data_IF_025002835270
#
_entry.id   IF_025002835270
#
_cell.length_a   1.000
_cell.length_b   1.000
_cell.length_c   1.000
_cell.angle_alpha   90.00
_cell.angle_beta   90.00
_cell.angle_gamma   90.00
#
_symmetry.space_group_name_H-M   'P 1'
#
loop_
_entity.id
_entity.type
_entity.pdbx_description
1 polymer ?
#
# COMPACT_ATOMS: atom_id res chain seq x y z
N UNK A 1 -11.79 -87.85 -36.11
CA UNK A 1 -10.54 -88.36 -35.16
C UNK A 1 -9.96 -86.91 -34.64
N UNK A 2 -10.12 -86.47 -33.27
CA UNK A 2 -9.06 -85.43 -32.78
C UNK A 2 -8.97 -84.36 -32.63
N UNK A 3 -9.18 -83.01 -32.18
CA UNK A 3 -9.97 -83.17 -30.48
C UNK A 3 -8.73 -82.53 -29.68
N UNK A 4 -8.67 -81.32 -29.45
CA UNK A 4 -8.36 -80.52 -28.51
C UNK A 4 -8.85 -78.96 -28.54
N UNK A 5 -9.16 -78.06 -27.19
CA UNK A 5 -9.78 -78.41 -26.29
C UNK A 5 -8.97 -77.71 -25.42
N UNK A 6 -9.80 -76.47 -25.22
CA UNK A 6 -9.73 -75.76 -23.93
C UNK A 6 -10.53 -74.30 -24.07
N UNK A 7 -12.01 -74.52 -23.70
CA UNK A 7 -12.35 -74.17 -22.82
C UNK A 7 -11.57 -72.51 -21.66
N UNK A 8 -12.45 -71.28 -22.12
CA UNK A 8 -13.49 -70.71 -21.09
C UNK A 8 -12.90 -70.30 -19.41
N UNK A 9 -12.69 -69.02 -19.41
CA UNK A 9 -12.93 -68.51 -17.94
C UNK A 9 -13.90 -67.26 -17.80
N UNK A 10 -14.99 -67.44 -18.00
CA UNK A 10 -16.28 -66.67 -17.39
C UNK A 10 -16.23 -66.06 -16.13
N UNK A 11 -17.07 -64.88 -15.92
CA UNK A 11 -16.70 -63.93 -15.14
C UNK A 11 -17.29 -64.10 -13.66
N UNK A 12 -16.70 -63.63 -12.92
CA UNK A 12 -17.03 -63.85 -11.33
C UNK A 12 -17.71 -61.53 -10.82
N UNK A 13 -18.96 -62.13 -10.86
CA UNK A 13 -19.55 -60.78 -10.30
C UNK A 13 -20.49 -60.36 -9.19
N UNK A 14 -20.11 -59.58 -8.00
CA UNK A 14 -20.82 -59.44 -7.20
C UNK A 14 -19.42 -59.48 -5.57
N UNK A 15 -19.87 -58.27 -4.89
CA UNK A 15 -20.44 -57.27 -4.79
C UNK A 15 -20.56 -57.34 -3.33
N UNK A 16 -20.10 -56.04 -2.94
CA UNK A 16 -20.77 -55.19 -1.83
C UNK A 16 -19.92 -53.99 -0.76
N UNK A 17 -20.91 -53.09 -0.20
CA UNK A 17 -20.19 -51.91 0.78
C UNK A 17 -19.06 -50.97 0.66
N UNK A 18 -18.65 -49.69 0.65
CA UNK A 18 -19.17 -48.76 0.94
C UNK A 18 -18.10 -48.67 2.30
N UNK A 19 -17.13 -47.62 1.87
CA UNK A 19 -17.11 -46.62 2.81
C UNK A 19 -16.05 -45.55 2.86
N UNK A 20 -15.78 -44.67 2.00
CA UNK A 20 -14.87 -43.39 2.39
C UNK A 20 -14.15 -42.81 3.52
N UNK A 21 -12.48 -42.34 3.55
CA UNK A 21 -11.79 -41.42 3.74
C UNK A 21 -11.40 -42.33 5.83
N UNK A 22 -10.50 -42.18 5.81
CA UNK A 22 -10.38 -40.80 7.34
C UNK A 22 -9.58 -39.79 7.05
N UNK A 23 -9.96 -38.39 7.01
CA UNK A 23 -9.65 -37.43 6.88
C UNK A 23 -8.35 -37.36 7.86
N UNK A 24 -7.32 -36.78 8.11
CA UNK A 24 -6.33 -36.38 8.76
C UNK A 24 -6.32 -35.34 9.28
N UNK A 25 -7.11 -35.45 11.26
CA UNK A 25 -7.30 -34.39 11.86
C UNK A 25 -5.96 -34.70 12.86
N UNK A 26 -4.84 -33.18 12.73
CA UNK A 26 -4.18 -33.39 14.24
C UNK A 26 -4.31 -31.99 14.39
N UNK A 27 -5.27 -32.26 15.88
CA UNK A 27 -5.03 -31.43 17.32
C UNK A 27 -4.72 -30.25 17.18
N UNK A 28 -5.72 -29.05 17.11
CA UNK A 28 -5.65 -28.15 18.32
C UNK A 28 -5.70 -28.29 19.69
N UNK A 29 -4.66 -27.68 19.96
CA UNK A 29 -4.93 -27.50 21.70
C UNK A 29 -4.99 -26.50 21.99
N UNK A 30 -6.19 -25.33 22.42
CA UNK A 30 -6.29 -24.20 23.02
C UNK A 30 -7.93 -24.12 23.43
N UNK A 31 -8.26 -24.58 25.24
CA UNK A 31 -9.76 -24.75 25.45
C UNK A 31 -10.25 -23.21 25.56
N UNK A 32 -11.35 -22.30 25.67
CA UNK A 32 -12.14 -21.99 26.72
C UNK A 32 -13.28 -21.20 26.16
N UNK A 33 -14.37 -20.94 26.68
CA UNK A 33 -15.56 -21.26 25.75
C UNK A 33 -16.14 -19.93 25.81
N UNK A 34 -17.22 -20.03 24.66
CA UNK A 34 -17.81 -19.13 23.84
C UNK A 34 -18.90 -18.43 25.22
N UNK A 35 -19.85 -17.26 25.34
CA UNK A 35 -20.83 -17.01 25.72
C UNK A 35 -21.91 -16.29 24.87
N UNK A 36 -23.48 -16.85 25.13
CA UNK A 36 -24.06 -16.51 24.48
C UNK A 36 -25.00 -15.28 24.30
N UNK A 37 -25.75 -14.81 23.21
CA UNK A 37 -26.10 -13.53 23.26
C UNK A 37 -27.31 -13.62 23.60
N UNK A 38 -27.95 -12.20 23.89
CA UNK A 38 -28.88 -11.51 24.40
C UNK A 38 -29.58 -10.61 24.00
N UNK A 39 -30.80 -10.30 23.16
CA UNK A 39 -31.80 -9.88 22.78
C UNK A 39 -31.98 -8.14 22.81
N UNK A 40 -32.45 -8.15 21.90
CA UNK A 40 -33.66 -6.68 21.88
C UNK A 40 -34.59 -6.21 22.49
N UNK A 41 -34.81 -4.79 22.82
CA UNK A 41 -36.67 -4.49 22.94
C UNK A 41 -36.17 -2.82 22.35
N UNK A 42 -36.96 -2.43 21.75
CA UNK A 42 -37.71 -1.31 20.81
C UNK A 42 -38.50 -0.29 22.26
N UNK A 43 -39.15 1.19 21.73
CA UNK A 43 -39.24 2.16 22.35
C UNK A 43 -39.50 3.26 21.55
N UNK A 44 -40.93 3.84 20.81
CA UNK A 44 -41.53 5.05 19.81
C UNK A 44 -41.31 6.05 20.54
N UNK A 45 -41.96 7.36 20.11
CA UNK A 45 -41.70 8.80 20.18
C UNK A 45 -43.63 8.49 20.49
N UNK A 46 -43.79 10.19 20.74
CA UNK A 46 -43.76 11.21 20.04
C UNK A 46 -44.15 12.93 21.12
N UNK A 47 -43.79 13.95 20.60
CA UNK A 47 -44.88 15.20 20.51
C UNK A 47 -43.84 16.52 20.66
N UNK A 48 -43.78 16.84 19.49
CA UNK A 48 -44.87 18.39 19.71
C UNK A 48 -44.43 19.95 20.26
N UNK A 49 -43.94 20.66 19.36
CA UNK A 49 -45.25 21.69 19.59
C UNK A 49 -44.50 23.33 18.49
N UNK A 50 -44.71 23.94 17.82
CA UNK A 50 -44.34 24.84 16.84
C UNK A 50 -44.90 26.48 16.36
N UNK A 51 -44.23 27.34 17.00
CA UNK A 51 -45.08 28.63 16.76
C UNK A 51 -44.17 30.14 16.65
N UNK A 52 -44.53 31.04 16.59
CA UNK A 52 -43.40 31.83 15.64
C UNK A 52 -43.07 33.18 15.80
N UNK A 53 -41.91 33.91 15.78
CA UNK A 53 -41.95 35.65 15.04
C UNK A 53 -40.92 36.02 15.06
N UNK A 54 -40.34 36.75 13.99
CA UNK A 54 -39.61 37.59 13.50
C UNK A 54 -38.20 38.64 13.88
N UNK A 55 -37.24 38.31 13.18
CA UNK A 55 -36.45 39.40 12.95
C UNK A 55 -35.37 39.45 12.24
N UNK A 56 -35.26 40.36 11.16
CA UNK A 56 -34.63 40.39 10.03
C UNK A 56 -32.77 41.10 10.19
N UNK A 57 -32.25 40.77 9.24
CA UNK A 57 -30.95 41.10 8.32
C UNK A 57 -30.41 42.30 9.61
N UNK A 58 -28.55 41.74 9.17
CA UNK A 58 -27.59 41.77 7.88
C UNK A 58 -26.95 40.54 7.33
N UNK A 59 -26.20 40.73 6.34
CA UNK A 59 -25.44 40.09 5.69
C UNK A 59 -24.13 40.01 6.57
N UNK A 60 -23.38 39.27 6.81
CA UNK A 60 -21.83 38.65 6.06
C UNK A 60 -21.75 37.60 6.26
N UNK A 61 -21.12 37.29 4.60
CA UNK A 61 -20.62 36.27 3.94
C UNK A 61 -19.48 35.11 4.73
N UNK A 62 -19.74 33.95 4.56
CA UNK A 62 -17.96 33.19 5.51
C UNK A 62 -17.08 34.00 5.51
N UNK A 63 -16.35 33.92 6.24
CA UNK A 63 -14.68 33.79 5.37
C UNK A 63 -13.90 32.99 4.84
N UNK A 64 -13.59 33.33 3.64
CA UNK A 64 -12.85 32.11 3.01
C UNK A 64 -11.72 31.41 3.89
N UNK A 65 -11.66 30.38 3.16
CA UNK A 65 -10.63 29.72 4.53
C UNK A 65 -9.35 30.48 4.73
N UNK A 66 -9.13 31.00 5.94
CA UNK A 66 -7.92 31.26 6.35
C UNK A 66 -7.01 29.81 6.49
N UNK A 67 -6.18 29.72 5.91
CA UNK A 67 -5.28 28.53 6.12
C UNK A 67 -5.11 28.16 7.52
N UNK A 68 -5.11 27.07 7.65
CA UNK A 68 -4.68 26.37 9.26
C UNK A 68 -3.42 26.69 9.54
N UNK A 69 -2.61 27.84 10.01
CA UNK A 69 -1.91 27.52 11.05
C UNK A 69 -2.27 26.45 12.11
N UNK A 70 -1.70 25.27 12.18
CA UNK A 70 -1.89 24.15 13.29
C UNK A 70 -0.95 23.19 13.82
N UNK A 71 -0.07 23.54 14.94
CA UNK A 71 0.74 22.78 15.52
C UNK A 71 0.28 21.71 16.18
N UNK A 72 0.09 21.06 15.13
CA UNK A 72 -0.17 19.37 15.52
C UNK A 72 -0.23 18.27 14.42
N UNK A 73 0.74 17.48 14.74
CA UNK A 73 1.30 16.39 13.86
C UNK A 73 0.90 16.21 13.11
N UNK A 74 0.61 15.85 11.44
CA UNK A 74 -0.19 15.54 10.58
C UNK A 74 -0.88 14.08 10.89
N UNK A 75 -1.87 13.61 10.50
CA UNK A 75 -2.85 12.28 11.09
C UNK A 75 -2.59 11.64 9.66
N UNK A 76 -2.48 10.40 10.38
CA UNK A 76 -2.38 9.22 9.52
C UNK A 76 -3.21 8.48 9.84
N UNK A 77 -3.69 7.55 8.55
CA UNK A 77 -4.44 6.09 9.17
C UNK A 77 -3.99 5.09 8.58
N UNK A 78 -4.37 3.87 8.72
CA UNK A 78 -3.56 2.78 8.70
C UNK A 78 -4.84 2.20 8.29
N UNK A 79 -5.13 0.94 7.14
CA UNK A 79 -6.10 0.28 6.52
C UNK A 79 -5.48 -1.52 6.53
N UNK A 80 -5.76 -2.31 7.14
CA UNK A 80 -5.29 -3.66 6.57
C UNK A 80 -7.00 -4.13 5.97
N UNK A 81 -6.74 -4.38 4.54
CA UNK A 81 -7.08 -5.33 3.51
C UNK A 81 -6.88 -6.58 3.60
N UNK A 82 -8.18 -7.35 3.96
CA UNK A 82 -8.12 -9.05 4.42
C UNK A 82 -9.22 -9.68 5.03
N UNK A 83 -9.55 -10.41 3.62
CA UNK A 83 -11.05 -11.11 4.10
C UNK A 83 -10.57 -12.06 5.53
N UNK A 84 -9.41 -12.43 5.48
CA UNK A 84 -9.29 -13.40 6.43
C UNK A 84 -8.80 -12.63 7.90
N UNK A 85 -8.07 -11.56 8.21
CA UNK A 85 -8.52 -10.91 9.45
C UNK A 85 -9.49 -10.43 9.39
N UNK A 86 -10.27 -9.86 9.12
CA UNK A 86 -11.67 -9.19 8.95
C UNK A 86 -12.25 -9.93 9.60
N UNK A 87 -12.39 -11.32 8.75
CA UNK A 87 -12.99 -12.98 9.63
C UNK A 87 -12.36 -12.97 10.78
N UNK A 88 -11.45 -12.84 11.59
CA UNK A 88 -10.60 -13.47 12.40
C UNK A 88 -9.65 -14.90 12.66
N UNK A 89 -9.73 -15.07 11.27
CA UNK A 89 -9.56 -16.26 10.76
C UNK A 89 -7.29 -16.11 11.32
N UNK A 90 -7.05 -15.32 10.90
CA UNK A 90 -5.61 -15.02 11.86
C UNK A 90 -5.09 -13.44 11.95
N UNK A 91 -4.78 -13.00 13.21
CA UNK A 91 -4.54 -11.38 13.99
C UNK A 91 -3.66 -10.89 12.38
N UNK A 92 -4.16 -9.38 12.61
CA UNK A 92 -3.36 -8.59 11.56
C UNK A 92 -1.51 -8.68 12.14
N UNK A 93 -0.76 -8.75 11.36
CA UNK A 93 0.77 -8.08 11.64
C UNK A 93 1.09 -7.02 10.84
N UNK A 94 0.53 -7.12 9.83
CA UNK A 94 1.16 -5.75 8.84
C UNK A 94 0.69 -4.77 9.30
N UNK A 95 -0.51 -4.10 9.64
CA UNK A 95 -1.00 -3.16 10.04
C UNK A 95 -0.39 -2.52 11.57
N UNK A 96 0.02 -3.09 12.29
CA UNK A 96 0.34 -2.31 13.09
C UNK A 96 1.61 -1.67 13.43
N UNK A 97 2.98 -3.02 12.09
CA UNK A 97 3.63 -2.42 12.32
C UNK A 97 3.94 -1.31 11.56
N UNK A 98 3.14 -0.97 10.41
CA UNK A 98 2.71 0.14 9.56
C UNK A 98 2.49 1.32 10.57
N UNK A 99 1.77 1.06 11.24
CA UNK A 99 1.09 2.31 12.48
C UNK A 99 2.29 2.56 13.05
N UNK A 100 3.09 1.93 13.93
CA UNK A 100 4.66 2.32 14.50
C UNK A 100 5.30 2.78 13.42
N UNK A 101 5.90 2.32 12.60
CA UNK A 101 6.36 3.28 11.36
C UNK A 101 6.14 4.49 11.49
N UNK A 102 4.76 4.90 10.85
CA UNK A 102 4.37 6.08 10.58
C UNK A 102 4.19 6.95 12.24
N UNK A 103 3.99 6.35 13.24
CA UNK A 103 4.32 7.42 14.65
C UNK A 103 5.84 7.40 14.78
N UNK A 104 6.88 6.57 14.25
CA UNK A 104 8.03 6.65 14.25
C UNK A 104 8.68 8.13 13.15
N UNK A 105 7.73 8.46 12.48
CA UNK A 105 7.88 9.77 11.72
C UNK A 105 7.22 10.89 11.76
N UNK A 106 6.32 10.83 12.77
CA UNK A 106 5.99 11.74 13.61
C UNK A 106 4.21 12.37 13.53
N UNK A 107 3.89 11.07 12.92
CA UNK A 107 2.58 11.88 12.64
C UNK A 107 1.67 11.08 13.91
N UNK A 108 0.22 11.50 14.03
CA UNK A 108 -0.71 11.18 14.68
C UNK A 108 -1.17 9.60 14.01
N UNK A 109 -1.09 8.74 14.42
CA UNK A 109 -1.66 7.32 13.80
C UNK A 109 -2.89 7.20 14.55
N UNK A 110 -3.68 6.69 13.88
CA UNK A 110 -4.99 5.85 13.29
C UNK A 110 -5.23 4.43 12.95
N UNK A 111 -5.72 3.40 13.92
CA UNK A 111 -5.70 2.38 13.19
C UNK A 111 -4.32 1.59 14.01
N UNK A 112 -4.70 0.41 13.00
CA UNK A 112 -5.15 -0.39 11.99
C UNK A 112 -6.49 -0.16 12.06
N UNK A 113 -7.55 -0.04 10.89
CA UNK A 113 -8.99 -0.52 10.84
C UNK A 113 -8.78 -1.80 9.69
N UNK A 114 -9.05 -2.59 10.29
CA UNK A 114 -8.90 -3.76 9.32
C UNK A 114 -10.14 -4.06 8.76
N UNK A 115 -9.86 -4.51 7.68
CA UNK A 115 -11.28 -4.85 6.48
C UNK A 115 -11.27 -5.31 5.80
N UNK A 116 -12.71 -6.35 5.21
CA UNK A 116 -12.38 -7.19 3.90
C UNK A 116 -12.23 -6.44 2.53
N UNK A 117 -11.48 -7.18 1.83
CA UNK A 117 -11.26 -6.19 0.11
C UNK A 117 -12.32 -5.69 -0.39
N UNK A 118 -11.98 -5.20 -1.29
CA UNK A 118 -13.18 -4.47 -2.41
C UNK A 118 -14.01 -3.24 -1.59
N UNK A 119 -15.39 -2.70 -1.33
CA UNK A 119 -15.91 -2.11 -1.42
C UNK A 119 -15.70 -1.58 0.51
N UNK A 120 -15.40 -2.57 1.23
CA UNK A 120 -15.30 -1.69 2.38
C UNK A 120 -13.56 -0.94 2.77
N UNK A 121 -12.79 -1.39 1.78
CA UNK A 121 -11.69 -0.65 1.51
C UNK A 121 -11.67 0.78 0.69
N UNK A 122 -12.45 1.08 0.01
CA UNK A 122 -12.99 2.11 -0.60
C UNK A 122 -13.65 3.09 0.55
N UNK A 123 -14.42 2.59 0.86
CA UNK A 123 -15.37 2.96 2.23
C UNK A 123 -14.67 3.56 2.77
N UNK A 124 -13.61 3.01 3.67
CA UNK A 124 -12.45 3.23 4.49
C UNK A 124 -11.74 4.28 4.18
N UNK A 125 -11.29 4.42 2.83
CA UNK A 125 -10.37 5.46 2.29
C UNK A 125 -11.12 6.60 2.07
N UNK A 126 -12.47 6.52 1.17
CA UNK A 126 -13.12 7.96 1.55
C UNK A 126 -13.82 8.47 2.62
N UNK A 127 -13.78 7.92 3.82
CA UNK A 127 -13.84 8.13 5.11
C UNK A 127 -13.04 8.72 5.63
N UNK A 128 -11.86 8.50 5.41
CA UNK A 128 -10.15 8.73 5.92
C UNK A 128 -9.83 10.63 5.17
N UNK A 129 -10.12 10.58 3.82
CA UNK A 129 -10.12 11.66 3.11
C UNK A 129 -11.36 12.54 3.76
N UNK A 130 -12.29 12.22 3.87
CA UNK A 130 -13.18 13.47 4.56
C UNK A 130 -12.73 14.04 5.94
N UNK A 131 -12.31 13.20 6.65
CA UNK A 131 -11.95 13.19 8.19
C UNK A 131 -10.61 13.92 8.16
N UNK A 132 -9.98 14.47 6.92
CA UNK A 132 -8.78 15.22 6.40
C UNK A 132 -7.58 14.90 6.71
N UNK A 133 -7.27 13.37 6.80
CA UNK A 133 -5.75 12.80 6.95
C UNK A 133 -5.21 13.02 6.34
N UNK A 134 -3.76 13.48 6.37
CA UNK A 134 -2.64 13.75 5.79
C UNK A 134 -1.75 12.57 5.19
N UNK A 135 -1.80 11.56 6.16
CA UNK A 135 -1.32 9.79 5.07
C UNK A 135 -2.62 9.03 5.08
N UNK A 136 -2.84 8.17 4.44
CA UNK A 136 -3.28 6.94 4.06
C UNK A 136 -2.78 5.81 3.93
N UNK A 137 -2.34 4.67 4.41
CA UNK A 137 -1.64 3.70 4.28
C UNK A 137 -2.43 2.43 4.32
N UNK A 138 -2.36 2.12 3.27
CA UNK A 138 -3.27 0.42 3.10
C UNK A 138 -2.20 -0.75 3.21
N UNK A 139 -2.43 -1.93 3.57
CA UNK A 139 -1.27 -3.14 3.71
C UNK A 139 -2.68 -4.65 3.33
N UNK A 140 -2.47 -4.95 2.53
CA UNK A 140 -2.93 -6.08 1.49
C UNK A 140 -3.78 -5.80 0.45
N UNK A 141 -4.34 -7.00 -0.58
CA UNK A 141 -5.40 -7.19 -1.28
C UNK A 141 -4.68 -6.11 -3.05
N UNK A 142 -3.19 -6.29 -2.46
CA UNK A 142 -2.34 -5.31 -3.69
C UNK A 142 -1.81 -6.88 -4.96
N UNK A 143 -2.21 -7.83 -4.63
CA UNK A 143 -1.50 -8.91 -5.54
C UNK A 143 -2.26 -9.16 -6.64
N UNK A 144 -2.31 -10.78 -7.22
CA UNK A 144 -2.99 -11.02 -8.48
C UNK A 144 -4.05 -11.97 -7.91
N UNK A 145 -4.78 -12.44 -6.73
CA UNK A 145 -5.81 -13.10 -6.55
C UNK A 145 -6.92 -12.38 -6.83
N UNK A 146 -7.74 -13.51 -7.37
CA UNK A 146 -9.42 -12.35 -7.88
C UNK A 146 -10.06 -11.80 -6.85
N UNK A 147 -9.78 -12.21 -5.88
CA UNK A 147 -10.16 -11.29 -4.06
C UNK A 147 -9.36 -9.94 -4.06
N UNK A 148 -8.12 -9.76 -4.51
CA UNK A 148 -7.18 -8.65 -4.38
C UNK A 148 -8.16 -7.22 -4.85
N UNK A 149 -8.64 -6.56 -4.47
CA UNK A 149 -9.34 -5.33 -5.07
C UNK A 149 -9.14 -4.11 -4.44
N UNK A 150 -7.95 -4.29 -3.51
CA UNK A 150 -7.57 -2.89 -2.82
C UNK A 150 -6.80 -1.68 -4.27
N UNK A 151 -6.23 -2.10 -4.85
CA UNK A 151 -6.11 -0.76 -6.14
C UNK A 151 -7.16 -0.25 -6.70
N UNK A 152 -8.22 -1.40 -7.29
CA UNK A 152 -9.53 -1.07 -7.95
C UNK A 152 -10.35 -0.01 -6.91
N UNK A 153 -10.29 -0.43 -5.66
CA UNK A 153 -11.05 0.72 -4.18
C UNK A 153 -10.69 1.99 -4.55
N UNK A 154 -9.08 1.88 -4.30
CA UNK A 154 -7.99 3.09 -4.05
C UNK A 154 -8.34 4.01 -5.51
N UNK A 155 -8.23 3.61 -6.69
CA UNK A 155 -8.65 4.50 -8.21
C UNK A 155 -9.44 4.82 -7.82
N UNK A 156 -10.76 4.60 -7.46
CA UNK A 156 -12.06 5.00 -7.64
C UNK A 156 -12.33 6.58 -6.52
N UNK A 157 -11.06 6.64 -6.12
CA UNK A 157 -10.95 7.75 -4.10
C UNK A 157 -9.90 8.60 -5.05
N UNK A 158 -8.86 8.01 -5.70
CA UNK A 158 -7.43 9.33 -6.56
C UNK A 158 -8.37 10.54 -7.23
N UNK A 159 -8.00 11.40 -6.74
CA UNK A 159 -8.07 12.21 -8.04
C UNK A 159 -6.75 12.62 -9.09
N UNK A 160 -5.66 11.99 -8.61
CA UNK A 160 -4.67 11.73 -9.34
C UNK A 160 -3.48 10.79 -9.13
N UNK A 161 -3.51 9.97 -9.75
CA UNK A 161 -2.43 9.02 -9.44
C UNK A 161 -0.71 9.85 -9.26
N UNK A 162 0.36 8.98 -9.03
CA UNK A 162 1.67 9.60 -8.43
C UNK A 162 2.41 7.65 -8.81
N UNK A 163 2.37 7.51 -10.10
CA UNK A 163 3.10 6.58 -10.38
C UNK A 163 4.22 6.11 -10.07
N UNK A 164 5.59 7.12 -10.04
CA UNK A 164 6.65 6.70 -9.29
C UNK A 164 6.60 5.88 -7.95
N UNK A 165 5.86 6.37 -7.17
CA UNK A 165 5.83 5.99 -5.60
C UNK A 165 5.28 3.82 -6.16
N UNK A 166 4.77 3.62 -5.99
CA UNK A 166 4.19 2.30 -6.42
C UNK A 166 5.64 1.82 -7.59
N UNK A 167 6.04 2.49 -8.61
CA UNK A 167 7.24 1.64 -8.80
C UNK A 167 8.52 1.73 -8.44
N UNK A 168 8.56 2.56 -7.54
CA UNK A 168 10.20 2.67 -6.39
C UNK A 168 10.13 1.28 -5.10
N UNK A 169 8.66 1.12 -5.07
CA UNK A 169 8.26 -0.07 -4.11
C UNK A 169 8.48 -1.44 -4.50
N UNK A 170 8.33 -1.42 -5.61
CA UNK A 170 8.15 -2.47 -6.70
C UNK A 170 9.79 -3.07 -7.02
N UNK A 171 10.69 -2.29 -7.48
CA UNK A 171 11.81 -1.65 -7.43
C UNK A 171 12.77 -2.00 -6.41
N UNK A 172 12.15 -1.84 -5.15
CA UNK A 172 12.89 -1.97 -3.59
C UNK A 172 13.11 -3.31 -3.27
N UNK A 173 11.40 -3.89 -3.33
CA UNK A 173 11.17 -5.17 -3.07
C UNK A 173 11.44 -6.20 -3.81
N UNK A 174 11.42 -6.21 -5.32
CA UNK A 174 12.02 -7.37 -6.05
C UNK A 174 13.40 -7.69 -5.77
N UNK A 175 14.38 -6.87 -5.15
CA UNK A 175 15.88 -7.32 -4.65
C UNK A 175 15.68 -8.60 -4.14
N UNK A 176 14.76 -8.46 -2.55
CA UNK A 176 14.58 -9.63 -1.99
C UNK A 176 13.97 -10.67 -2.34
N UNK A 177 12.52 -10.23 -2.77
CA UNK A 177 11.42 -10.77 -3.20
C UNK A 177 11.16 -10.59 -4.70
N UNK A 178 11.20 -11.61 -5.61
CA UNK A 178 11.27 -11.49 -7.47
C UNK A 178 9.84 -11.17 -7.71
N UNK A 179 9.06 -11.68 -7.00
CA UNK A 179 7.09 -11.61 -6.81
C UNK A 179 6.84 -10.22 -6.13
N UNK A 180 7.55 -9.20 -5.99
CA UNK A 180 7.09 -8.45 -5.37
C UNK A 180 6.77 -7.21 -6.27
N UNK A 181 7.48 -7.46 -7.59
CA UNK A 181 6.94 -7.01 -8.86
C UNK A 181 5.09 -7.49 -9.49
N UNK A 182 4.45 -8.16 -9.02
CA UNK A 182 3.37 -8.91 -9.35
C UNK A 182 2.42 -7.90 -8.36
N UNK A 183 2.67 -6.70 -7.30
CA UNK A 183 1.79 -5.84 -6.24
C UNK A 183 1.76 -5.00 -7.47
N UNK A 184 -0.03 -4.91 -7.99
CA UNK A 184 -0.37 -3.96 -8.45
C UNK A 184 -1.12 -2.74 -7.39
N UNK A 185 -0.56 -2.60 -6.55
CA UNK A 185 -0.91 -1.41 -5.69
C UNK A 185 -0.48 0.03 -6.04
N UNK A 186 -0.95 1.02 -5.75
CA UNK A 186 -1.60 2.46 -6.06
C UNK A 186 -0.69 3.11 -5.35
N UNK A 187 -0.27 4.56 -5.77
CA UNK A 187 -0.22 5.89 -4.99
C UNK A 187 -1.07 6.48 -5.72
N UNK A 188 -1.40 8.30 -5.09
CA UNK A 188 -2.02 9.29 -5.47
C UNK A 188 -2.21 9.72 -4.22
N UNK A 189 -3.05 11.11 -4.99
CA UNK A 189 -3.98 11.89 -4.24
C UNK A 189 -5.13 11.98 -4.43
N UNK A 190 -6.19 12.57 -2.94
CA UNK A 190 -7.65 12.43 -3.33
C UNK A 190 -7.36 14.00 -2.10
N UNK A 191 -8.14 14.93 -2.43
CA UNK A 191 -8.26 16.36 -2.08
C UNK A 191 -6.90 16.64 -1.46
N UNK A 192 -6.35 16.39 0.30
CA UNK A 192 -5.14 16.83 0.69
C UNK A 192 -4.41 15.66 0.90
N UNK A 193 -4.69 14.88 0.83
CA UNK A 193 -4.86 13.20 1.46
C UNK A 193 -3.41 12.53 0.68
N UNK A 194 -2.62 12.09 0.94
CA UNK A 194 -1.47 10.88 0.00
C UNK A 194 -2.23 9.68 0.55
N UNK A 195 -2.74 8.90 -0.04
CA UNK A 195 -2.87 7.65 -0.33
C UNK A 195 -2.17 6.64 -1.24
N UNK A 196 -1.81 5.44 -0.52
CA UNK A 196 -0.43 4.63 -0.81
C UNK A 196 -0.96 3.18 -0.61
N UNK A 197 -0.99 1.97 -1.45
CA UNK A 197 -1.04 0.78 -0.74
C UNK A 197 0.26 0.08 -1.18
N UNK A 198 0.32 -0.55 -0.38
CA UNK A 198 1.76 -1.56 0.45
C UNK A 198 1.09 -3.05 0.48
N UNK A 199 2.55 -4.21 -0.13
CA UNK A 199 1.98 -5.77 0.45
C UNK A 199 1.30 -5.90 1.51
N UNK A 200 0.49 -7.04 1.76
CA UNK A 200 0.27 -7.51 2.69
C UNK A 200 1.00 -8.24 3.36
N UNK A 201 2.28 -8.51 3.07
CA UNK A 201 3.48 -9.38 3.86
C UNK A 201 3.77 -8.29 4.54
N UNK A 202 4.48 -8.83 6.14
CA UNK A 202 5.01 -8.14 7.02
C UNK A 202 6.13 -7.73 5.82
N UNK A 203 7.51 -8.35 5.26
CA UNK A 203 8.19 -7.54 4.68
C UNK A 203 7.91 -6.84 3.88
N UNK A 204 6.76 -6.82 3.18
CA UNK A 204 6.63 -5.87 1.85
C UNK A 204 6.19 -4.52 3.16
N UNK A 205 5.40 -4.45 4.07
CA UNK A 205 5.13 -3.46 4.91
C UNK A 205 6.76 -2.87 5.21
N UNK A 206 7.44 -3.17 5.96
CA UNK A 206 8.80 -3.02 6.04
C UNK A 206 9.73 -2.21 4.65
N UNK A 207 9.78 -2.71 4.02
CA UNK A 207 9.87 -2.30 2.76
C UNK A 207 9.26 -1.34 2.01
N UNK A 208 7.90 -0.85 2.14
CA UNK A 208 7.23 0.11 2.11
C UNK A 208 8.00 1.13 2.70
N UNK A 209 7.50 1.18 4.21
CA UNK A 209 8.21 1.95 5.17
C UNK A 209 9.49 2.58 4.70
N UNK A 210 10.47 2.09 4.54
CA UNK A 210 11.80 1.83 3.98
C UNK A 210 11.79 3.03 2.37
N UNK A 211 11.08 3.27 1.72
CA UNK A 211 10.84 3.96 0.39
C UNK A 211 10.00 4.55 0.79
N UNK A 212 8.74 5.06 2.19
CA UNK A 212 8.43 6.05 1.97
C UNK A 212 8.82 6.85 2.82
N UNK A 213 9.38 6.35 4.05
CA UNK A 213 9.85 7.15 5.04
C UNK A 213 10.78 8.98 4.77
N UNK A 214 11.32 8.43 3.61
CA UNK A 214 12.39 10.28 3.28
C UNK A 214 11.27 10.71 2.72
N UNK A 215 10.11 10.16 1.92
CA UNK A 215 9.80 11.21 0.89
C UNK A 215 8.22 11.57 1.97
N UNK A 216 7.66 11.09 3.02
CA UNK A 216 6.17 11.70 3.39
C UNK A 216 6.35 12.70 3.95
N UNK A 217 7.09 13.18 4.96
CA UNK A 217 7.47 14.65 5.48
C UNK A 217 7.43 15.81 4.77
N UNK A 218 7.89 15.44 3.70
CA UNK A 218 8.10 16.12 2.55
C UNK A 218 7.17 16.55 1.44
N UNK A 219 6.09 15.52 1.18
CA UNK A 219 4.98 15.14 0.34
C UNK A 219 3.81 15.38 0.81
N UNK A 220 3.89 15.42 2.22
CA UNK A 220 2.73 16.23 3.42
C UNK A 220 2.67 17.10 3.55
N UNK A 221 4.07 18.40 3.96
CA UNK A 221 4.25 19.53 3.39
C UNK A 221 3.62 20.43 2.27
N UNK A 222 4.06 20.14 1.39
CA UNK A 222 3.63 20.28 -0.12
C UNK A 222 2.02 20.60 -0.30
N UNK A 223 1.40 19.14 0.40
CA UNK A 223 -0.30 18.85 0.28
C UNK A 223 -0.39 20.30 0.98
N UNK A 224 -0.06 20.29 2.09
CA UNK A 224 -0.59 21.66 2.72
C UNK A 224 -0.40 22.63 2.41
N UNK A 225 0.56 22.89 1.32
CA UNK A 225 0.73 24.23 0.63
C UNK A 225 1.62 25.18 1.49
N UNK A 226 3.09 24.07 2.46
CA UNK A 226 3.95 24.52 2.59
C UNK A 226 4.68 25.12 1.29
N UNK A 227 5.32 26.32 1.43
CA UNK A 227 5.88 27.24 0.67
C UNK A 227 7.90 26.52 0.62
N UNK A 228 8.33 26.04 -0.57
CA UNK A 228 9.81 25.48 -0.16
C UNK A 228 10.28 26.44 -0.60
N UNK A 229 11.51 27.47 0.29
CA UNK A 229 12.45 28.13 -0.20
C UNK A 229 13.44 27.27 -1.33
N UNK A 230 13.75 27.51 -2.60
CA UNK A 230 14.02 27.11 -3.19
C UNK A 230 15.57 26.38 -3.05
N UNK A 231 16.18 25.21 -3.76
CA UNK A 231 17.40 24.76 -2.57
C UNK A 231 18.32 25.89 -3.19
N UNK A 232 18.65 26.41 -1.64
CA UNK A 232 19.59 27.57 -1.63
C UNK A 232 20.60 27.12 -2.86
N UNK A 233 21.23 27.61 -3.63
CA UNK A 233 22.35 27.75 -4.53
C UNK A 233 23.65 28.15 -3.00
N UNK A 234 24.50 27.37 -3.20
CA UNK A 234 25.96 27.76 -2.12
C UNK A 234 26.05 28.88 -2.51
N UNK A 235 25.90 29.54 -1.61
CA UNK A 235 26.46 31.21 -1.56
C UNK A 235 27.84 31.33 -1.56
N UNK A 236 27.79 31.83 -2.62
CA UNK A 236 29.39 32.39 -2.97
C UNK A 236 29.53 33.57 -2.11
N UNK A 237 31.27 33.65 -2.12
CA UNK A 237 31.79 34.67 -1.65
C UNK A 237 32.55 34.47 -0.37
N UNK A 238 33.75 35.07 0.38
CA UNK A 238 34.05 36.03 -0.31
C UNK A 238 35.79 35.89 -0.77
N UNK A 239 35.79 37.08 -1.56
CA UNK A 239 36.99 37.83 -2.34
C UNK A 239 38.23 37.46 -1.22
N UNK A 240 39.28 36.75 -2.70
CA UNK A 240 40.92 36.76 -1.90
C UNK A 240 41.55 37.04 -3.27
N UNK A 241 42.69 38.35 -2.86
CA UNK A 241 42.99 39.10 -3.67
C UNK A 241 43.96 37.67 -4.45
N UNK A 242 44.70 38.46 -5.72
CA UNK A 242 45.71 38.04 -6.05
C UNK A 242 46.79 38.07 -5.43
N UNK A 243 47.73 36.91 -6.07
CA UNK A 243 49.29 37.35 -6.64
C UNK A 243 49.41 36.62 -8.13
N UNK A 244 49.89 37.27 -8.91
CA UNK A 244 50.99 36.96 -10.06
C UNK A 244 51.89 35.72 -9.58
N UNK A 245 51.89 34.66 -10.68
CA UNK A 245 52.69 33.74 -11.13
C UNK A 245 52.28 32.74 -12.09
N UNK A 246 52.72 33.45 -13.27
CA UNK A 246 53.13 32.38 -14.59
C UNK A 246 54.11 31.70 -14.38
N UNK A 247 53.55 30.10 -14.79
CA UNK A 247 54.62 29.58 -15.55
C UNK A 247 53.77 28.45 -16.77
N UNK A 248 54.62 28.60 -17.96
CA UNK A 248 54.12 27.92 -18.86
C UNK A 248 54.02 26.16 -19.29
N UNK A 249 52.92 25.42 -19.44
CA UNK A 249 52.02 24.60 -19.77
C UNK A 249 52.79 23.59 -21.04
N UNK A 250 53.33 22.42 -20.89
CA UNK A 250 53.78 21.36 -21.35
C UNK A 250 52.23 20.52 -22.18
N UNK A 251 52.93 20.87 -23.56
CA UNK A 251 51.91 19.77 -24.48
C UNK A 251 51.76 18.44 -23.87
N UNK A 252 50.67 17.88 -23.90
CA UNK A 252 50.64 16.25 -23.60
C UNK A 252 50.54 15.66 -25.38
N UNK A 253 51.39 14.79 -26.14
CA UNK A 253 51.31 14.63 -27.20
C UNK A 253 50.32 13.29 -27.24
N UNK A 254 49.59 13.18 -28.51
CA UNK A 254 48.78 12.05 -28.70
C UNK A 254 49.56 11.05 -29.53
N UNK A 255 48.76 10.13 -29.43
CA UNK A 255 48.85 8.47 -29.09
C UNK A 255 48.39 8.14 -30.88
N UNK A 256 49.59 7.65 -31.89
CA UNK A 256 48.77 7.53 -32.64
C UNK A 256 48.19 5.81 -32.52
N UNK A 257 47.48 5.87 -33.50
CA UNK A 257 46.79 4.27 -33.91
C UNK A 257 47.51 3.13 -34.62
N UNK A 258 48.16 2.25 -33.90
CA UNK A 258 48.89 1.11 -34.36
C UNK A 258 48.20 -0.03 -35.17
N UNK A 259 47.87 -0.36 -35.77
CA UNK A 259 47.84 -2.02 -36.17
C UNK A 259 46.44 -2.48 -36.58
N UNK A 260 45.79 -2.77 -37.63
CA UNK A 260 45.09 -3.52 -37.70
C UNK A 260 45.36 -4.98 -37.84
N UNK A 261 44.31 -5.98 -37.31
CA UNK A 261 44.53 -7.35 -37.31
C UNK A 261 44.03 -7.92 -38.74
N UNK A 262 45.01 -8.80 -39.66
CA UNK A 262 44.78 -9.48 -41.05
C UNK A 262 43.55 -10.27 -40.75
N UNK A 263 42.78 -10.39 -41.36
CA UNK A 263 41.45 -11.33 -41.67
C UNK A 263 41.71 -12.75 -42.39
N UNK A 264 42.14 -13.63 -42.03
CA UNK A 264 42.45 -14.89 -42.40
C UNK A 264 41.35 -15.78 -42.41
N UNK A 265 40.45 -16.39 -43.17
CA UNK A 265 39.44 -17.25 -42.77
C UNK A 265 38.74 -17.27 -43.93
N UNK A 266 38.49 -18.21 -44.81
CA UNK A 266 37.68 -19.27 -45.89
C UNK A 266 37.07 -18.75 -47.25
N UNK A 267 36.92 -19.84 -47.68
CA UNK A 267 36.50 -21.29 -48.05
C UNK A 267 37.01 -22.16 -48.71
N UNK A 268 37.57 -23.40 -48.40
CA UNK A 268 37.73 -24.49 -49.31
C UNK A 268 37.51 -25.82 -48.47
#
# INVERSE_FOLDING_TARGET
MSGDGTAEDRPRTQGSAQDPAPDGRGTDADGAPATIGGDRAAGSAPGADAGPGPGRSPLTGPPGPTGPTGDGAPRALVITASNRAAAGVYADRGGPLLAEGLAALGFAVDGPLVVPDGAPVEQALRTGVRAGYAVILTTGGTGVSPTDRTPEATRAVLDREIPGIPEALRAHGREKVPTAVLSRGLAGVADRTLIVNLPGSTGGVRDGLAVLGPLLPHTVDQLRGGDHPAPSAPSASPTRSSPSGRPTSPTPSAPSPGAAPSTAGGPR
#
